data_IF_701311817138
#
_entry.id   IF_701311817138
#
_cell.length_a   1.000
_cell.length_b   1.000
_cell.length_c   1.000
_cell.angle_alpha   90.00
_cell.angle_beta   90.00
_cell.angle_gamma   90.00
#
_symmetry.space_group_name_H-M   'P 1'
#
loop_
_entity.id
_entity.type
_entity.pdbx_description
1 polymer ?
#
# COMPACT_ATOMS: atom_id res chain seq x y z
N UNK A 1 5.26 23.19 -8.06
CA UNK A 1 4.58 21.87 -8.38
C UNK A 1 3.89 21.27 -7.24
N UNK A 2 2.68 21.85 -6.70
CA UNK A 2 2.47 21.45 -5.74
C UNK A 2 1.47 20.06 -5.93
N UNK A 3 2.36 18.15 -6.01
CA UNK A 3 1.37 17.61 -5.62
C UNK A 3 0.20 18.00 -4.17
N UNK A 4 -1.06 17.90 -5.01
CA UNK A 4 -2.28 18.80 -4.11
C UNK A 4 -2.17 17.34 -2.90
N UNK A 5 -2.81 17.79 -1.69
CA UNK A 5 -2.91 16.88 -0.86
C UNK A 5 -4.75 15.66 -1.40
N UNK A 6 -5.44 16.14 -1.88
CA UNK A 6 -5.96 15.55 -2.64
C UNK A 6 -5.86 14.42 -3.40
N UNK A 7 -4.37 13.86 -3.54
CA UNK A 7 -4.37 13.34 -4.01
C UNK A 7 -3.81 11.75 -3.29
N UNK A 8 -4.00 11.93 -1.58
CA UNK A 8 -4.51 10.92 -1.41
C UNK A 8 -5.57 10.57 -0.88
N UNK A 9 -6.75 11.36 -1.34
CA UNK A 9 -8.08 10.68 -1.75
C UNK A 9 -8.05 9.72 -2.85
N UNK A 10 -7.39 10.35 -4.25
CA UNK A 10 -7.26 9.82 -5.39
C UNK A 10 -6.97 8.88 -5.34
N UNK A 11 -5.77 8.39 -4.53
CA UNK A 11 -4.90 7.13 -4.75
C UNK A 11 -5.98 5.66 -3.74
N UNK A 12 -6.17 6.48 -2.99
CA UNK A 12 -7.68 5.77 -1.75
C UNK A 12 -8.73 4.88 -2.73
N UNK A 13 -9.37 5.80 -3.62
CA UNK A 13 -10.21 5.64 -4.11
C UNK A 13 -11.75 6.12 -3.30
N UNK A 14 -11.29 7.25 -2.96
CA UNK A 14 -11.98 7.60 -1.69
C UNK A 14 -12.95 8.89 -2.24
N UNK A 15 -12.65 9.37 -3.25
CA UNK A 15 -13.59 10.46 -3.74
C UNK A 15 -14.89 10.64 -3.36
N UNK A 16 -15.69 9.99 -3.68
CA UNK A 16 -16.86 9.47 -3.38
C UNK A 16 -17.40 9.64 -2.12
N UNK A 17 -16.79 9.18 -1.00
CA UNK A 17 -17.03 9.47 0.32
C UNK A 17 -16.73 10.88 0.70
N UNK A 18 -15.60 10.98 0.17
CA UNK A 18 -15.13 12.35 1.07
C UNK A 18 -16.30 13.42 0.46
N UNK A 19 -16.36 13.62 -1.07
CA UNK A 19 -17.22 14.81 -1.25
C UNK A 19 -18.76 14.52 -0.94
N UNK A 20 -19.03 13.37 -0.19
CA UNK A 20 -20.35 13.85 0.77
C UNK A 20 -20.67 14.49 2.28
N UNK A 21 -18.78 14.49 2.40
CA UNK A 21 -18.63 15.19 4.00
C UNK A 21 -17.82 16.71 3.64
N UNK A 22 -17.14 16.52 2.49
CA UNK A 22 -16.25 17.77 2.85
C UNK A 22 -16.44 18.44 1.39
N UNK A 23 -17.06 19.81 1.35
CA UNK A 23 -17.08 20.76 0.04
C UNK A 23 -15.59 21.04 -0.45
N UNK A 24 -14.82 20.94 0.25
CA UNK A 24 -13.74 21.78 0.02
C UNK A 24 -12.22 20.64 0.05
N UNK A 25 -11.32 20.54 -0.53
CA UNK A 25 -10.50 20.09 -0.97
C UNK A 25 -9.22 20.22 -0.46
N UNK A 26 -9.72 20.92 0.74
CA UNK A 26 -8.23 21.57 1.72
C UNK A 26 -7.13 20.52 2.08
N UNK A 27 -6.16 20.93 2.36
CA UNK A 27 -4.88 19.79 3.42
C UNK A 27 -6.15 19.61 4.48
N UNK A 28 -6.05 20.21 5.15
CA UNK A 28 -7.07 20.11 6.66
C UNK A 28 -8.18 19.15 6.47
N UNK A 29 -8.77 19.21 5.82
CA UNK A 29 -10.35 18.28 5.44
C UNK A 29 -9.80 16.78 4.85
N UNK A 30 -8.43 16.91 3.98
CA UNK A 30 -8.06 15.50 3.41
C UNK A 30 -7.33 14.88 4.41
N UNK A 31 -6.69 15.84 5.52
CA UNK A 31 -6.17 15.02 6.76
C UNK A 31 -6.89 14.52 8.30
N UNK A 32 -8.27 15.18 8.11
CA UNK A 32 -9.28 15.19 9.28
C UNK A 32 -9.95 14.01 8.73
N UNK A 33 -10.40 13.71 7.53
CA UNK A 33 -10.51 12.67 7.29
C UNK A 33 -9.86 11.07 6.90
N UNK A 34 -8.45 11.50 6.37
CA UNK A 34 -7.72 10.08 6.06
C UNK A 34 -7.35 9.85 7.72
N UNK A 35 -7.56 10.31 8.73
CA UNK A 35 -6.63 10.23 10.06
C UNK A 35 -7.78 10.19 11.01
N UNK A 36 -8.74 11.00 11.22
CA UNK A 36 -9.60 10.87 12.15
C UNK A 36 -11.46 10.53 11.94
N UNK A 37 -11.38 10.09 10.99
CA UNK A 37 -13.34 10.20 10.40
C UNK A 37 -13.29 8.84 10.36
N UNK A 38 -13.93 8.17 11.53
CA UNK A 38 -14.65 7.01 11.63
C UNK A 38 -15.66 6.53 10.37
N UNK A 39 -16.35 6.95 9.70
CA UNK A 39 -17.21 6.84 8.57
C UNK A 39 -16.22 6.46 7.20
N UNK A 40 -14.72 7.19 6.73
CA UNK A 40 -14.27 6.42 6.32
C UNK A 40 -13.28 5.50 6.36
N UNK A 41 -13.58 3.69 5.79
CA UNK A 41 -12.91 2.88 6.01
C UNK A 41 -11.63 2.63 6.04
N UNK A 42 -11.26 3.68 5.13
CA UNK A 42 -9.68 3.64 5.25
C UNK A 42 -8.98 4.87 6.00
N UNK A 43 -9.43 5.57 7.20
CA UNK A 43 -8.94 6.21 7.53
C UNK A 43 -7.92 5.22 8.82
N UNK A 44 -6.82 5.70 9.38
CA UNK A 44 -5.81 5.78 10.83
C UNK A 44 -6.76 5.03 11.20
N UNK A 45 -7.89 5.90 12.55
CA UNK A 45 -8.55 5.30 13.28
C UNK A 45 -9.46 3.94 12.83
N UNK A 46 -10.29 4.18 11.73
CA UNK A 46 -10.96 2.60 11.13
C UNK A 46 -10.11 1.53 11.09
N UNK A 47 -9.07 2.09 10.40
CA UNK A 47 -8.06 0.33 10.07
C UNK A 47 -7.53 -0.03 11.72
N UNK A 48 -7.49 1.27 12.06
CA UNK A 48 -7.02 0.58 13.60
C UNK A 48 -7.68 0.20 14.59
N UNK A 49 -9.14 0.62 14.47
CA UNK A 49 -9.98 -0.21 15.19
C UNK A 49 -10.02 -1.61 14.89
N UNK A 50 -10.50 -2.42 13.23
CA UNK A 50 -10.26 -3.12 12.40
C UNK A 50 -9.43 -4.08 13.04
N UNK A 51 -8.03 -3.61 13.12
CA UNK A 51 -6.68 -4.30 13.34
C UNK A 51 -7.18 -5.11 15.19
N UNK A 52 -7.57 -4.13 16.20
CA UNK A 52 -7.45 -3.78 17.21
C UNK A 52 -8.79 -5.38 17.69
N UNK A 53 -9.73 -5.17 16.86
CA UNK A 53 -10.93 -6.40 16.86
C UNK A 53 -10.41 -7.77 15.82
N UNK A 54 -9.64 -7.93 15.21
CA UNK A 54 -9.25 -9.11 14.65
C UNK A 54 -8.18 -9.33 15.62
N UNK A 55 -7.29 -8.99 16.23
CA UNK A 55 -6.20 -9.20 17.51
C UNK A 55 -7.09 -9.77 18.65
N UNK A 56 -8.21 -9.15 18.72
CA UNK A 56 -9.03 -9.41 19.76
C UNK A 56 -9.58 -11.08 19.84
N UNK A 57 -10.32 -11.01 18.56
CA UNK A 57 -10.82 -11.98 17.66
C UNK A 57 -9.64 -13.30 17.78
N UNK A 58 -8.64 -13.46 17.52
CA UNK A 58 -7.63 -14.16 17.01
C UNK A 58 -6.60 -14.48 18.44
N UNK A 59 -6.82 -14.17 19.34
CA UNK A 59 -5.58 -14.15 20.46
C UNK A 59 -5.12 -15.41 21.15
N UNK A 60 -5.68 -16.41 19.96
CA UNK A 60 -4.96 -17.76 20.45
C UNK A 60 -3.82 -18.06 19.58
N UNK A 61 -3.63 -17.56 18.79
CA UNK A 61 -2.98 -18.22 17.90
C UNK A 61 -1.97 -16.43 16.97
N UNK A 62 -1.87 -15.49 18.04
CA UNK A 62 -0.98 -14.15 17.62
C UNK A 62 -0.12 -14.15 18.81
N UNK A 63 0.85 -13.49 19.30
CA UNK A 63 1.33 -13.40 20.24
C UNK A 63 0.83 -12.56 21.54
N UNK A 64 0.55 -12.68 22.34
CA UNK A 64 0.10 -11.96 23.25
C UNK A 64 0.53 -10.19 23.89
N UNK A 65 1.44 -9.73 23.76
CA UNK A 65 2.10 -8.66 22.91
C UNK A 65 1.50 -7.49 21.72
N UNK A 66 1.22 -8.56 21.00
CA UNK A 66 0.61 -7.74 19.91
C UNK A 66 -0.48 -7.06 20.40
N UNK A 67 -1.86 -8.11 21.36
CA UNK A 67 -2.85 -6.97 21.96
C UNK A 67 -2.44 -5.96 22.72
N UNK A 68 -1.57 -5.45 23.84
CA UNK A 68 -0.69 -4.69 24.42
C UNK A 68 -0.38 -3.59 23.42
N UNK A 69 0.43 -3.82 22.51
CA UNK A 69 0.97 -2.77 21.23
C UNK A 69 0.18 -2.55 20.61
N UNK A 70 -1.22 -2.87 19.94
CA UNK A 70 -2.17 -2.58 19.21
C UNK A 70 -3.33 -1.78 19.98
N UNK A 71 -3.15 -1.76 21.42
CA UNK A 71 -4.02 -1.27 22.36
C UNK A 71 -3.30 0.16 22.97
N UNK A 72 -2.42 0.19 23.13
CA UNK A 72 -1.33 1.30 23.36
C UNK A 72 -1.69 2.23 21.96
N UNK A 73 -1.14 1.44 21.17
CA UNK A 73 -1.20 2.35 19.88
C UNK A 73 -2.52 3.25 19.81
N UNK A 74 -3.60 2.48 19.90
CA UNK A 74 -4.91 3.06 19.88
C UNK A 74 -5.24 4.31 21.15
N UNK A 75 -4.79 3.95 21.85
CA UNK A 75 -4.91 4.83 22.95
C UNK A 75 -4.40 6.19 22.56
N UNK A 76 -3.16 6.11 22.05
CA UNK A 76 -2.14 7.19 21.29
C UNK A 76 -2.71 7.86 20.29
N UNK A 77 -3.58 6.77 19.21
CA UNK A 77 -4.15 7.65 18.31
C UNK A 77 -5.16 8.40 18.83
N UNK A 78 -6.31 8.04 19.66
CA UNK A 78 -7.17 8.52 20.69
C UNK A 78 -6.76 10.02 20.80
N UNK A 79 -5.73 9.64 21.75
CA UNK A 79 -5.04 10.80 22.39
C UNK A 79 -4.64 12.18 21.93
N UNK A 80 -3.79 11.83 21.04
CA UNK A 80 -2.83 12.62 19.76
C UNK A 80 -3.46 13.01 18.47
N UNK A 81 -4.83 12.32 18.18
CA UNK A 81 -5.36 13.17 16.73
C UNK A 81 -4.91 14.44 16.36
N UNK A 82 -5.52 15.07 17.35
CA UNK A 82 -5.83 16.51 16.68
C UNK A 82 -4.06 16.86 16.13
N UNK A 83 -2.92 16.16 16.80
CA UNK A 83 -1.55 16.03 16.14
C UNK A 83 -1.23 16.43 14.57
N UNK A 84 -2.38 15.14 14.28
CA UNK A 84 -2.15 14.70 12.63
C UNK A 84 -2.91 15.73 12.04
N UNK A 85 -3.82 16.51 12.22
CA UNK A 85 -4.36 17.63 11.61
C UNK A 85 -3.04 19.17 11.53
N UNK A 86 -2.79 18.86 12.62
CA UNK A 86 -2.13 20.40 13.11
C UNK A 86 -0.26 20.14 12.13
N UNK A 87 -0.03 20.84 11.21
CA UNK A 87 1.26 20.74 10.61
C UNK A 87 2.26 20.57 11.47
N UNK A 88 2.85 21.04 12.24
CA UNK A 88 3.90 21.80 13.64
C UNK A 88 4.25 19.98 13.98
N UNK A 89 3.26 19.16 14.96
CA UNK A 89 3.53 17.86 15.12
C UNK A 89 2.88 17.18 14.52
N UNK A 90 2.58 17.07 13.07
CA UNK A 90 2.19 15.67 12.04
C UNK A 90 3.28 14.97 11.84
N UNK A 91 3.94 15.45 11.50
CA UNK A 91 5.75 14.82 11.14
C UNK A 91 5.91 13.93 12.03
N UNK A 92 5.97 13.97 13.41
CA UNK A 92 6.39 13.34 14.69
C UNK A 92 5.25 12.25 14.94
N UNK A 93 3.90 12.80 14.62
CA UNK A 93 2.57 12.01 15.23
C UNK A 93 2.70 10.85 14.50
N UNK A 94 2.97 11.33 12.75
CA UNK A 94 2.68 9.86 11.81
C UNK A 94 3.93 9.10 12.02
N UNK A 95 5.15 9.71 12.09
CA UNK A 95 6.29 9.01 12.65
C UNK A 95 6.27 7.57 13.75
N UNK A 96 5.58 8.26 14.71
CA UNK A 96 5.24 7.21 15.95
C UNK A 96 4.30 6.38 15.25
N UNK A 97 2.61 6.21 14.90
CA UNK A 97 2.20 5.46 14.21
C UNK A 97 3.23 4.16 13.49
N UNK A 98 3.94 5.13 12.32
CA UNK A 98 4.57 3.97 11.60
C UNK A 98 5.54 3.23 12.10
N UNK A 99 6.52 3.51 12.92
CA UNK A 99 7.36 3.02 14.11
C UNK A 99 6.41 1.82 15.11
N UNK A 100 5.27 2.27 15.21
CA UNK A 100 4.30 1.24 16.38
C UNK A 100 4.02 0.56 15.17
N UNK A 101 3.67 0.64 14.49
CA UNK A 101 3.13 0.08 13.42
C UNK A 101 4.33 -1.71 12.79
N UNK A 102 5.70 -0.74 12.69
CA UNK A 102 6.96 -1.42 12.59
C UNK A 102 6.94 -2.72 13.27
N UNK A 103 6.82 -1.83 14.66
CA UNK A 103 6.89 -2.84 15.85
C UNK A 103 6.08 -4.29 16.15
N UNK A 104 4.84 -4.32 15.51
CA UNK A 104 4.01 -4.65 15.63
C UNK A 104 3.90 -6.16 14.77
N UNK A 105 4.63 -5.64 13.68
CA UNK A 105 4.97 -6.46 12.20
C UNK A 105 6.17 -7.22 12.92
N UNK A 106 7.34 -6.41 13.42
CA UNK A 106 8.82 -7.17 14.05
C UNK A 106 8.13 -7.95 14.66
N UNK A 107 7.15 -7.87 16.04
CA UNK A 107 7.05 -9.18 16.67
C UNK A 107 6.16 -9.95 16.22
N UNK A 108 5.76 -9.87 14.89
CA UNK A 108 4.54 -11.01 14.51
C UNK A 108 5.99 -11.74 13.55
N UNK A 109 6.79 -11.29 13.13
CA UNK A 109 8.11 -12.07 12.48
C UNK A 109 8.42 -12.64 13.50
N UNK A 110 9.19 -11.96 14.67
CA UNK A 110 9.80 -12.65 15.57
C UNK A 110 9.49 -13.66 16.37
N UNK A 111 7.67 -13.65 16.37
CA UNK A 111 7.01 -14.48 17.39
C UNK A 111 5.73 -15.67 17.17
N UNK A 112 5.69 -15.27 15.78
CA UNK A 112 4.27 -16.37 15.35
C UNK A 112 5.04 -17.29 14.86
N UNK A 113 4.46 -18.44 15.18
CA UNK A 113 5.04 -19.87 14.40
C UNK A 113 4.21 -19.87 12.56
N UNK A 114 5.10 -20.32 12.08
CA UNK A 114 5.08 -20.29 10.80
C UNK A 114 3.88 -21.59 10.22
N UNK A 115 2.75 -21.29 11.19
CA UNK A 115 1.66 -22.20 10.90
C UNK A 115 0.90 -21.34 9.52
N UNK A 116 -0.64 -22.18 9.63
CA UNK A 116 -1.75 -21.58 8.67
C UNK A 116 -2.34 -19.97 9.12
N UNK A 117 -1.70 -19.71 10.11
CA UNK A 117 -2.00 -18.01 10.99
C UNK A 117 -1.04 -17.20 10.41
N UNK A 118 0.11 -17.70 10.17
CA UNK A 118 0.99 -16.59 9.63
C UNK A 118 1.17 -16.62 8.07
N UNK A 119 0.21 -17.69 7.46
CA UNK A 119 0.09 -17.97 6.38
C UNK A 119 -0.96 -17.00 5.91
N UNK A 120 -1.90 -16.67 6.44
CA UNK A 120 -3.05 -15.89 6.24
C UNK A 120 -2.59 -14.39 6.58
N UNK A 121 -1.58 -14.50 7.77
CA UNK A 121 -1.47 -12.25 8.15
C UNK A 121 -0.39 -11.73 6.44
N UNK A 122 0.51 -13.23 6.15
CA UNK A 122 1.59 -12.92 4.66
C UNK A 122 0.20 -12.70 3.62
N UNK A 123 -0.71 -13.58 3.38
CA UNK A 123 -2.10 -13.09 2.36
C UNK A 123 -2.15 -11.70 2.20
N UNK A 124 -2.35 -11.56 3.44
CA UNK A 124 -3.63 -10.16 3.37
C UNK A 124 -1.89 -8.61 3.40
N UNK A 125 -1.09 -8.89 4.29
CA UNK A 125 0.35 -8.03 3.73
C UNK A 125 0.88 -8.07 2.75
N UNK A 126 0.76 -9.04 2.03
CA UNK A 126 1.40 -8.86 0.55
C UNK A 126 0.49 -8.86 -0.71
N UNK A 127 -0.83 -8.67 -0.37
CA UNK A 127 -1.59 -8.19 -1.29
C UNK A 127 -2.02 -6.79 -1.50
N UNK A 128 -2.00 -6.15 -0.03
CA UNK A 128 -2.35 -4.74 0.63
C UNK A 128 -1.17 -4.19 -0.04
N UNK A 129 0.02 -4.66 0.32
CA UNK A 129 1.15 -4.18 -0.53
C UNK A 129 1.41 -3.86 -1.96
N UNK A 130 1.00 -4.80 -2.34
CA UNK A 130 1.04 -5.04 -4.23
C UNK A 130 0.16 -4.19 -4.31
N UNK A 131 -1.07 -3.94 -3.99
CA UNK A 131 -2.17 -2.72 -4.02
C UNK A 131 -1.64 -1.39 -3.98
N UNK A 132 -0.98 -1.22 -2.86
CA UNK A 132 -0.54 0.06 -2.53
C UNK A 132 0.88 0.43 -3.50
N UNK A 133 1.58 -0.72 -4.06
CA UNK A 133 2.84 -0.21 -4.66
C UNK A 133 1.81 0.11 -6.13
N UNK A 134 1.13 -0.13 -6.68
CA UNK A 134 0.56 -0.33 -7.98
C UNK A 134 -0.63 0.97 -8.05
N UNK A 135 -0.89 1.72 -6.82
CA UNK A 135 -1.59 2.72 -6.54
C UNK A 135 -0.60 3.96 -6.64
N UNK A 136 0.67 3.82 -6.16
CA UNK A 136 1.46 4.69 -6.14
C UNK A 136 2.04 5.12 -7.43
N UNK A 137 2.36 3.78 -8.14
CA UNK A 137 2.98 4.09 -9.30
C UNK A 137 1.81 4.82 -10.46
N UNK A 138 0.37 4.40 -10.06
CA UNK A 138 -0.74 5.33 -11.03
C UNK A 138 -0.27 6.51 -10.93
N UNK A 139 -0.17 7.02 -9.61
CA UNK A 139 0.00 8.59 -9.15
C UNK A 139 1.18 9.16 -9.30
N UNK A 140 1.98 8.66 -9.68
CA UNK A 140 3.25 8.66 -10.06
C UNK A 140 3.50 8.98 -11.99
N UNK A 141 2.88 8.20 -12.68
CA UNK A 141 2.55 8.86 -14.18
C UNK A 141 1.38 9.97 -14.01
N UNK A 142 0.22 9.65 -13.18
CA UNK A 142 -0.79 10.55 -13.75
C UNK A 142 0.25 12.13 -13.11
N UNK A 143 1.00 12.16 -12.09
CA UNK A 143 1.82 13.68 -12.06
C UNK A 143 2.69 14.07 -13.13
N UNK A 144 3.10 12.73 -13.72
CA UNK A 144 4.06 13.24 -14.76
C UNK A 144 3.74 13.59 -15.94
N UNK A 145 2.63 13.04 -16.49
CA UNK A 145 1.72 13.61 -17.60
C UNK A 145 1.15 14.64 -17.20
N UNK A 146 0.85 15.49 -16.11
CA UNK A 146 0.40 16.49 -15.73
C UNK A 146 1.96 18.06 -16.21
N UNK A 147 2.83 17.11 -15.95
CA UNK A 147 4.00 18.14 -16.42
C UNK A 147 4.16 18.69 -18.20
N UNK A 148 4.03 20.22 -18.29
CA UNK A 148 3.78 20.47 -19.55
C UNK A 148 5.13 20.61 -19.74
N UNK A 149 5.70 21.00 -21.28
CA UNK A 149 6.66 20.77 -21.90
C UNK A 149 7.41 22.04 -22.06
N UNK A 150 7.87 22.36 -20.42
CA UNK A 150 9.05 23.44 -20.44
C UNK A 150 10.26 22.81 -20.20
N UNK A 151 11.45 23.52 -20.15
CA UNK A 151 12.81 23.24 -20.47
C UNK A 151 13.51 22.95 -18.63
N UNK A 152 12.60 22.81 -18.02
CA UNK A 152 12.99 21.95 -16.45
C UNK A 152 11.82 20.71 -16.44
N UNK A 153 11.46 19.97 -17.51
CA UNK A 153 10.53 18.99 -17.05
C UNK A 153 11.47 17.56 -16.93
N UNK A 154 12.98 17.40 -17.02
CA UNK A 154 13.70 16.23 -16.58
C UNK A 154 13.83 16.60 -15.23
N UNK A 155 14.09 17.53 -14.75
CA UNK A 155 14.28 17.68 -13.16
C UNK A 155 12.74 17.43 -11.87
N UNK A 156 11.29 17.92 -13.14
CA UNK A 156 10.57 17.91 -12.57
C UNK A 156 9.90 15.91 -12.49
N UNK A 157 10.10 15.30 -13.23
CA UNK A 157 9.91 14.14 -13.64
C UNK A 157 11.09 13.27 -12.34
N UNK A 158 12.21 13.24 -12.33
CA UNK A 158 13.07 13.39 -11.18
C UNK A 158 12.82 13.20 -10.09
N UNK A 159 12.34 14.89 -9.96
CA UNK A 159 11.70 14.86 -8.27
C UNK A 159 10.29 14.01 -8.42
N UNK A 160 9.01 13.46 -9.26
CA UNK A 160 7.84 12.90 -8.53
C UNK A 160 8.45 11.61 -8.31
N UNK A 161 9.40 11.26 -9.60
CA UNK A 161 9.86 9.42 -9.18
C UNK A 161 10.48 9.46 -8.24
N UNK A 162 11.02 10.79 -7.61
CA UNK A 162 12.18 10.02 -6.27
C UNK A 162 11.15 10.64 -4.98
N UNK A 163 10.20 11.39 -5.40
CA UNK A 163 8.83 11.09 -4.26
C UNK A 163 8.39 9.99 -4.17
N UNK A 164 8.13 8.98 -5.55
CA UNK A 164 7.07 7.48 -5.44
C UNK A 164 8.11 6.59 -4.68
N UNK A 165 9.49 6.88 -5.14
CA UNK A 165 10.38 5.53 -4.61
C UNK A 165 10.52 5.87 -2.76
N UNK A 166 10.39 7.12 -2.45
CA UNK A 166 10.48 7.74 -1.00
C UNK A 166 9.11 7.70 -0.28
N UNK A 167 7.89 7.72 -0.82
CA UNK A 167 6.71 6.89 -0.17
C UNK A 167 6.53 5.20 0.26
N UNK A 168 7.53 4.37 -1.24
CA UNK A 168 7.48 3.16 -1.02
C UNK A 168 8.68 2.79 -0.06
N UNK A 169 9.25 3.59 0.77
CA UNK A 169 10.81 3.01 1.27
C UNK A 169 11.64 2.22 0.03
N UNK A 170 11.89 2.93 -1.19
CA UNK A 170 12.41 2.25 -2.12
C UNK A 170 13.54 3.25 -2.34
N UNK A 171 13.60 4.30 -1.95
CA UNK A 171 14.88 5.11 -2.79
C UNK A 171 16.47 4.74 -2.46
N UNK A 172 16.89 4.02 -1.15
CA UNK A 172 17.98 3.33 -0.84
C UNK A 172 18.07 2.08 -1.50
N UNK A 173 17.16 0.82 -1.49
CA UNK A 173 17.58 0.30 -2.32
C UNK A 173 17.50 -0.08 -3.81
N UNK A 174 16.18 0.92 -4.88
CA UNK A 174 16.71 1.54 -5.71
C UNK A 174 18.41 2.05 -5.74
N UNK A 175 18.69 2.77 -5.46
CA UNK A 175 20.25 3.73 -5.68
C UNK A 175 21.31 2.69 -5.43
N UNK A 176 21.17 1.30 -4.64
CA UNK A 176 21.90 0.87 -4.49
C UNK A 176 22.43 -0.40 -5.32
N UNK A 177 20.87 -1.07 -6.23
CA UNK A 177 21.09 -1.89 -7.60
C UNK A 177 20.87 -0.87 -8.51
N UNK A 178 20.59 0.22 -9.08
CA UNK A 178 20.72 0.70 -10.07
C UNK A 178 21.62 1.96 -10.49
N UNK A 179 22.48 2.31 -9.30
CA UNK A 179 23.19 3.26 -9.35
C UNK A 179 23.62 4.57 -10.17
N UNK A 180 22.66 4.90 -10.96
CA UNK A 180 21.98 5.80 -11.31
C UNK A 180 21.10 6.80 -11.06
N UNK A 181 20.76 8.20 -11.82
CA UNK A 181 20.41 8.98 -11.14
C UNK A 181 18.20 8.50 -11.07
N UNK A 182 17.40 8.70 -10.68
CA UNK A 182 16.40 8.29 -10.87
C UNK A 182 15.69 8.78 -12.24
N UNK A 183 15.49 7.84 -12.75
CA UNK A 183 14.52 8.01 -14.30
C UNK A 183 12.98 7.62 -13.70
N UNK A 184 12.20 7.59 -14.65
CA UNK A 184 11.08 7.06 -14.57
C UNK A 184 10.86 5.69 -15.29
N UNK A 185 11.24 5.55 -16.25
CA UNK A 185 11.64 3.89 -16.59
C UNK A 185 11.96 3.11 -15.84
N UNK A 186 13.46 3.41 -14.88
CA UNK A 186 14.39 2.48 -13.92
C UNK A 186 13.41 2.41 -12.93
N UNK A 187 12.67 3.45 -12.51
CA UNK A 187 11.90 3.59 -10.93
C UNK A 187 10.56 2.75 -11.23
N UNK A 188 10.02 2.76 -12.73
CA UNK A 188 9.03 1.46 -12.72
C UNK A 188 9.48 0.30 -13.15
N UNK A 189 10.29 -0.53 -13.48
CA UNK A 189 11.08 -1.49 -13.83
C UNK A 189 11.02 -1.95 -12.40
N UNK A 190 11.70 -1.18 -11.72
CA UNK A 190 12.80 -1.55 -10.07
C UNK A 190 11.39 -1.56 -9.32
N UNK A 191 10.22 -1.09 -9.19
CA UNK A 191 8.92 -1.44 -7.93
C UNK A 191 8.26 -2.20 -8.77
N UNK A 192 8.16 -2.96 -10.15
CA UNK A 192 7.46 -3.86 -10.97
C UNK A 192 8.23 -5.10 -10.93
N UNK A 193 9.50 -5.41 -11.37
CA UNK A 193 10.42 -6.68 -11.66
C UNK A 193 11.09 -6.77 -10.82
N UNK A 194 11.34 -5.98 -9.47
CA UNK A 194 13.10 -6.42 -8.57
C UNK A 194 12.52 -7.82 -7.91
N UNK A 195 12.60 -8.59 -8.13
CA UNK A 195 12.38 -10.08 -7.26
C UNK A 195 13.29 -9.81 -5.44
N UNK A 196 13.56 -9.22 -5.17
CA UNK A 196 14.31 -9.04 -3.82
C UNK A 196 13.82 -8.03 -3.57
N UNK A 197 13.01 -7.56 -3.60
CA UNK A 197 12.70 -5.89 -3.10
C UNK A 197 11.08 -5.80 -2.52
N UNK A 198 11.11 -6.21 -1.08
CA UNK A 198 9.46 -6.11 -0.39
C UNK A 198 8.33 -5.54 -0.96
N UNK A 199 8.48 -4.61 -1.63
CA UNK A 199 7.40 -3.70 -1.94
C UNK A 199 7.22 -3.88 -3.74
N UNK A 200 8.16 -4.42 -4.16
CA UNK A 200 7.86 -4.83 -5.74
C UNK A 200 6.74 -5.30 -5.80
N UNK A 201 6.19 -5.52 -7.62
CA UNK A 201 4.79 -6.04 -7.47
C UNK A 201 5.24 -7.60 -7.59
N UNK A 202 6.60 -8.03 -8.41
CA UNK A 202 6.78 -9.02 -8.23
C UNK A 202 7.42 -10.04 -7.28
N UNK A 203 8.05 -9.04 -6.56
CA UNK A 203 8.35 -9.69 -5.08
C UNK A 203 6.74 -9.98 -4.85
N UNK A 204 5.84 -9.34 -4.13
CA UNK A 204 4.98 -9.37 -3.45
C UNK A 204 3.63 -10.37 -4.10
N UNK A 205 3.37 -10.53 -5.59
CA UNK A 205 2.84 -11.44 -6.18
C UNK A 205 3.57 -13.37 -6.15
N UNK A 206 4.62 -13.53 -5.76
CA UNK A 206 5.74 -14.41 -5.33
C UNK A 206 5.26 -14.81 -3.89
N UNK A 207 5.29 -13.93 -2.86
CA UNK A 207 5.17 -14.27 -1.58
C UNK A 207 3.62 -14.54 -1.38
N UNK A 208 2.76 -13.97 -2.13
CA UNK A 208 1.54 -14.08 -2.00
C UNK A 208 1.28 -15.85 -2.58
N UNK A 209 2.09 -16.19 -3.48
CA UNK A 209 2.05 -17.21 -4.05
C UNK A 209 2.14 -18.55 -3.49
N UNK A 210 3.50 -18.27 -2.51
CA UNK A 210 4.22 -18.58 -1.80
C UNK A 210 3.01 -19.29 -0.61
N UNK A 211 2.07 -18.23 0.27
CA UNK A 211 1.83 -18.11 1.29
C UNK A 211 0.27 -18.83 0.93
N UNK A 212 0.02 -18.82 -0.47
CA UNK A 212 -1.55 -19.50 -0.43
C UNK A 212 -1.09 -21.25 -0.51
N UNK A 213 0.38 -21.52 -1.26
CA UNK A 213 0.20 -22.85 -1.79
C UNK A 213 0.52 -23.87 -0.85
N UNK A 214 0.92 -22.92 0.77
CA UNK A 214 0.88 -23.38 1.80
C UNK A 214 -0.03 -23.76 3.02
N UNK A 215 -1.51 -23.35 2.21
CA UNK A 215 -2.75 -23.43 2.49
C UNK A 215 -3.57 -24.12 1.87
N UNK A 216 -4.70 -24.95 2.43
CA UNK A 216 -6.13 -25.93 2.17
C UNK A 216 -6.64 -25.20 1.16
N UNK A 217 -7.10 -26.05 0.07
CA UNK A 217 -8.00 -25.48 -1.11
C UNK A 217 -7.48 -24.29 -1.63
N UNK A 218 -5.96 -24.17 -1.50
CA UNK A 218 -5.40 -22.96 -2.23
C UNK A 218 -5.47 -23.03 -4.08
N UNK A 219 -6.39 -23.89 -4.86
CA UNK A 219 -6.33 -24.36 -6.32
C UNK A 219 -6.31 -22.84 -7.00
N UNK A 220 -7.44 -22.05 -7.02
CA UNK A 220 -8.38 -21.07 -7.40
C UNK A 220 -7.39 -20.17 -7.32
N UNK A 221 -6.53 -20.00 -6.04
CA UNK A 221 -5.89 -18.65 -5.81
C UNK A 221 -4.38 -18.71 -6.18
N UNK A 222 -3.88 -19.90 -6.05
CA UNK A 222 -2.81 -19.78 -6.77
C UNK A 222 -2.72 -20.16 -8.11
N UNK A 223 -3.68 -20.18 -9.06
CA UNK A 223 -4.04 -19.96 -10.43
C UNK A 223 -3.84 -18.43 -10.87
N UNK A 224 -4.85 -17.61 -9.71
CA UNK A 224 -5.14 -16.71 -10.15
C UNK A 224 -3.69 -15.86 -10.02
N UNK A 225 -3.18 -15.96 -9.21
CA UNK A 225 -1.75 -15.43 -8.81
C UNK A 225 -0.86 -15.73 -10.07
N UNK A 226 -0.36 -16.91 -10.57
CA UNK A 226 0.03 -17.37 -11.59
C UNK A 226 -0.07 -16.79 -12.79
N UNK A 227 -1.65 -16.50 -12.70
CA UNK A 227 -2.05 -15.64 -14.17
C UNK A 227 -0.91 -14.23 -14.22
N UNK A 228 -1.20 -13.69 -13.20
CA UNK A 228 -0.67 -12.45 -12.74
C UNK A 228 1.00 -12.61 -12.94
N UNK A 229 1.98 -13.76 -12.34
CA UNK A 229 3.02 -13.37 -12.79
C UNK A 229 3.54 -14.00 -13.96
N UNK A 230 2.70 -14.76 -15.30
CA UNK A 230 2.75 -15.13 -16.38
C UNK A 230 2.15 -13.99 -17.41
N UNK A 231 2.07 -12.51 -16.63
CA UNK A 231 1.79 -11.62 -17.83
C UNK A 231 3.17 -10.81 -17.52
N UNK A 232 3.20 -10.07 -18.88
CA UNK A 232 4.16 -9.33 -18.86
C UNK A 232 4.20 -8.03 -18.06
N UNK A 233 4.64 -7.91 -16.76
CA UNK A 233 4.48 -7.01 -16.12
C UNK A 233 5.46 -5.81 -16.89
N UNK A 234 5.01 -3.99 -17.14
CA UNK A 234 4.67 -3.09 -18.33
C UNK A 234 6.39 -3.00 -19.03
N UNK A 235 6.56 -3.28 -19.94
CA UNK A 235 8.01 -3.41 -20.61
C UNK A 235 8.83 -1.85 -20.44
N UNK A 236 9.33 -1.59 -20.00
CA UNK A 236 9.96 -0.43 -19.99
C UNK A 236 10.40 0.09 -21.40
N UNK A 237 9.88 -0.03 -22.71
CA UNK A 237 9.73 0.48 -23.47
C UNK A 237 9.87 2.44 -23.28
N UNK A 238 10.96 3.15 -23.59
CA UNK A 238 11.03 4.21 -23.28
C UNK A 238 10.18 5.16 -24.24
N UNK A 239 9.53 5.03 -25.28
CA UNK A 239 8.91 5.24 -26.16
C UNK A 239 7.11 5.04 -25.83
N UNK A 240 6.57 4.39 -24.67
CA UNK A 240 5.57 4.08 -24.55
C UNK A 240 4.69 5.18 -23.53
N UNK A 241 5.33 6.30 -23.38
CA UNK A 241 4.98 7.63 -22.59
C UNK A 241 3.05 7.43 -22.85
N UNK A 242 2.02 7.51 -21.97
CA UNK A 242 0.68 7.66 -21.96
C UNK A 242 0.05 6.88 -21.56
N UNK A 243 -1.15 6.75 -21.76
CA UNK A 243 -2.50 6.18 -21.70
C UNK A 243 -2.45 4.34 -21.72
N UNK A 244 -1.14 3.52 -22.62
CA UNK A 244 -1.07 2.27 -22.47
C UNK A 244 -0.38 1.65 -21.03
N UNK A 245 0.27 2.36 -20.70
CA UNK A 245 1.02 2.10 -19.10
C UNK A 245 0.05 2.21 -17.90
N UNK A 246 -0.90 3.34 -18.82
CA UNK A 246 -2.15 3.48 -16.90
C UNK A 246 -3.04 2.40 -17.32
N UNK A 247 -3.50 2.00 -18.63
CA UNK A 247 -4.39 0.76 -18.71
C UNK A 247 -3.95 -0.14 -18.04
N UNK A 248 -2.67 -0.80 -18.22
CA UNK A 248 -1.35 -2.06 -17.76
C UNK A 248 -1.46 -2.00 -16.37
N UNK A 249 -1.47 -0.57 -15.53
CA UNK A 249 -1.84 -0.88 -14.04
C UNK A 249 -3.02 -1.32 -13.54
N UNK A 250 -3.71 -0.46 -14.54
CA UNK A 250 -5.30 -0.45 -14.35
C UNK A 250 -5.54 -2.02 -13.93
N UNK A 251 -5.77 -2.55 -15.13
CA UNK A 251 -5.87 -4.06 -15.37
C UNK A 251 -4.91 -4.77 -13.77
N UNK A 252 -3.75 -4.35 -13.95
CA UNK A 252 -3.09 -5.53 -12.66
C UNK A 252 -3.93 -4.92 -11.07
N UNK A 253 -4.12 -3.67 -11.24
CA UNK A 253 -5.43 -3.24 -9.96
C UNK A 253 -6.29 -4.25 -10.24
N UNK A 254 -7.51 -4.53 -11.28
CA UNK A 254 -8.58 -5.08 -11.19
C UNK A 254 -8.10 -6.36 -11.03
N UNK A 255 -6.66 -7.33 -11.32
CA UNK A 255 -6.41 -8.48 -10.87
C UNK A 255 -5.96 -8.88 -9.62
N UNK A 256 -5.08 -7.95 -8.99
CA UNK A 256 -4.98 -7.60 -7.43
C UNK A 256 -6.91 -7.60 -6.21
N UNK A 257 -7.21 -7.39 -7.20
CA UNK A 257 -8.80 -6.68 -6.54
C UNK A 257 -9.58 -8.36 -6.54
N UNK A 258 -9.26 -8.97 -8.01
CA UNK A 258 -10.01 -10.04 -8.50
C UNK A 258 -9.44 -11.16 -7.19
N UNK A 259 -8.14 -11.32 -7.01
CA UNK A 259 -7.39 -11.86 -6.14
C UNK A 259 -8.09 -11.95 -4.43
N UNK A 260 -8.64 -10.69 -4.05
CA UNK A 260 -9.09 -10.89 -3.02
C UNK A 260 -10.25 -11.46 -2.52
N UNK A 261 -10.76 -11.25 -3.91
CA UNK A 261 -12.23 -11.96 -4.05
C UNK A 261 -11.85 -13.34 -3.61
N UNK A 262 -10.73 -14.10 -4.72
CA UNK A 262 -10.84 -15.23 -4.86
C UNK A 262 -10.67 -15.93 -3.46
N UNK A 263 -9.94 -15.16 -2.56
CA UNK A 263 -8.99 -15.55 -1.32
C UNK A 263 -10.58 -15.40 -0.81
N UNK A 264 -11.04 -14.19 -0.36
CA UNK A 264 -12.69 -14.59 0.45
C UNK A 264 -13.72 -15.40 0.29
N UNK A 265 -13.46 -15.99 -1.19
CA UNK A 265 -14.32 -16.95 -1.37
C UNK A 265 -13.97 -18.09 -0.98
N UNK A 266 -12.39 -18.46 -1.08
CA UNK A 266 -11.79 -20.11 -0.48
C UNK A 266 -11.89 -19.64 0.80
N UNK A 267 -11.92 -18.82 1.80
CA UNK A 267 -11.12 -19.01 3.11
C UNK A 267 -12.06 -18.56 4.04
N UNK A 268 -12.96 -17.32 3.11
CA UNK A 268 -13.60 -16.79 4.29
C UNK A 268 -15.51 -16.61 3.36
N UNK A 269 -15.96 -17.63 3.09
CA UNK A 269 -17.10 -18.08 2.61
C UNK A 269 -18.38 -17.18 3.84
N UNK A 270 -19.00 -16.73 3.01
CA UNK A 270 -20.36 -15.76 3.79
C UNK A 270 -20.80 -17.19 4.79
N UNK A 271 -20.93 -17.22 5.93
CA UNK A 271 -21.59 -17.66 6.32
C UNK A 271 -23.64 -18.31 6.23
N UNK A 272 -23.74 -19.34 5.42
CA UNK A 272 -25.12 -19.34 4.35
C UNK A 272 -26.14 -19.44 5.69
#
# INVERSE_FOLDING_TARGET
MNLSWYNLIRINILEDIFSKRYSVMEERNVLAFMIGDSDNPSSIVTSLTALRENIRTTREVIPSDAWEMTNELNIYLQEHMRSGVNRRSRHQFLEHLIHSCQQIIGLYYCNMSRDVAWRFVELGMYLERADMTSRNLDAGLAAALEISDDDQMVNSRQIIWGNVLRSLNAMESYRRTLRSSVSEADAMDFLLHNAEFPRAIAFCVAQLTDAADALPHSADVVKQLRTIQQQPLLASEEDSLGDPQRDQLNQLQIQLAQTHNVIADSWFPALA
#
